data_IF_789432175886
#
_entry.id   IF_789432175886
#
_cell.length_a   1.000
_cell.length_b   1.000
_cell.length_c   1.000
_cell.angle_alpha   90.00
_cell.angle_beta   90.00
_cell.angle_gamma   90.00
#
_symmetry.space_group_name_H-M   'P 1'
#
loop_
_entity.id
_entity.type
_entity.pdbx_description
1 polymer ?
#
# COMPACT_ATOMS: atom_id res chain seq x y z
N UNK A 1 16.32 3.28 -4.44
CA UNK A 1 14.73 3.28 -5.22
C UNK A 1 14.14 3.43 -4.18
N UNK A 2 13.37 4.40 -4.85
CA UNK A 2 11.79 5.02 -4.84
C UNK A 2 10.63 3.85 -4.88
N UNK A 3 10.11 4.69 -3.87
CA UNK A 3 8.33 3.71 -3.93
C UNK A 3 8.30 3.18 -5.46
N UNK A 4 7.79 4.37 -5.90
CA UNK A 4 7.01 4.08 -7.42
C UNK A 4 8.08 2.96 -8.43
N UNK A 5 9.45 3.20 -8.12
CA UNK A 5 10.18 1.94 -8.74
C UNK A 5 9.96 1.40 -8.31
N UNK A 6 9.91 0.63 -7.27
CA UNK A 6 9.58 -0.83 -6.24
C UNK A 6 8.52 -1.41 -7.06
N UNK A 7 7.63 -0.45 -6.77
CA UNK A 7 5.82 -1.06 -7.36
C UNK A 7 6.42 -1.24 -8.87
N UNK A 8 6.75 -0.58 -9.62
CA UNK A 8 7.05 -1.31 -10.92
C UNK A 8 7.73 -2.33 -11.33
N UNK A 9 8.75 -2.48 -10.47
CA UNK A 9 9.72 -3.85 -10.61
C UNK A 9 8.72 -4.84 -9.81
N UNK A 10 7.70 -4.39 -9.36
CA UNK A 10 6.89 -5.81 -8.60
C UNK A 10 6.15 -5.86 -9.61
N UNK A 11 5.27 -5.30 -10.35
CA UNK A 11 4.54 -5.35 -11.41
C UNK A 11 5.23 -6.02 -12.46
N UNK A 12 6.03 -5.72 -13.22
CA UNK A 12 7.36 -6.74 -13.94
C UNK A 12 7.56 -7.82 -13.64
N UNK A 13 7.71 -8.08 -12.17
CA UNK A 13 7.68 -9.36 -11.90
C UNK A 13 6.53 -10.44 -12.01
N UNK A 14 5.47 -9.72 -11.34
CA UNK A 14 4.52 -10.63 -11.39
C UNK A 14 4.00 -11.40 -12.74
N UNK A 15 4.60 -10.32 -13.79
CA UNK A 15 3.76 -10.86 -15.10
C UNK A 15 4.73 -11.27 -15.98
N UNK A 16 6.10 -11.68 -15.13
CA UNK A 16 7.40 -12.52 -15.63
C UNK A 16 6.98 -13.63 -14.98
N UNK A 17 6.73 -13.58 -14.03
CA UNK A 17 5.69 -14.79 -13.47
C UNK A 17 4.52 -15.56 -13.73
N UNK A 18 3.80 -14.93 -14.68
CA UNK A 18 2.67 -15.19 -15.02
C UNK A 18 1.31 -15.20 -14.49
N UNK A 19 1.47 -14.41 -13.13
CA UNK A 19 0.24 -14.06 -12.39
C UNK A 19 -0.81 -13.50 -12.47
N UNK A 20 -0.90 -12.84 -13.88
CA UNK A 20 -1.83 -11.99 -14.61
C UNK A 20 -2.63 -13.12 -15.00
N UNK A 21 -2.83 -14.25 -14.70
CA UNK A 21 -3.81 -15.37 -15.40
C UNK A 21 -4.39 -16.55 -14.14
N UNK A 22 -4.30 -15.99 -12.80
CA UNK A 22 -4.67 -16.20 -11.65
C UNK A 22 -5.24 -15.28 -10.44
N UNK A 23 -6.30 -15.21 -10.04
CA UNK A 23 -6.96 -14.16 -9.47
C UNK A 23 -5.71 -14.29 -8.19
N UNK A 24 -5.56 -12.93 -7.82
CA UNK A 24 -4.60 -12.31 -6.84
C UNK A 24 -5.32 -11.81 -5.65
N UNK A 25 -4.36 -12.36 -4.48
CA UNK A 25 -4.97 -11.32 -2.97
C UNK A 25 -3.54 -11.04 -2.54
N UNK A 26 -3.72 -9.79 -2.19
CA UNK A 26 -2.08 -8.92 -1.63
C UNK A 26 -2.06 -8.79 -0.12
N UNK A 27 -1.25 -9.53 0.68
CA UNK A 27 -0.89 -9.45 2.29
C UNK A 27 -0.08 -8.66 1.78
N UNK A 28 -0.10 -7.51 2.81
CA UNK A 28 0.43 -6.13 2.94
C UNK A 28 1.11 -6.08 4.38
N UNK A 29 2.28 -5.82 4.50
CA UNK A 29 2.70 -5.14 5.89
C UNK A 29 3.10 -4.04 5.86
N UNK A 30 3.20 -2.88 6.35
CA UNK A 30 3.77 -1.84 6.42
C UNK A 30 3.74 -0.88 5.50
N UNK A 31 5.22 -0.37 4.93
CA UNK A 31 5.05 0.46 3.67
C UNK A 31 4.83 -0.28 2.49
N UNK A 32 4.68 -1.58 2.72
CA UNK A 32 4.59 -2.66 1.13
C UNK A 32 2.92 -2.36 1.18
N UNK A 33 2.21 -2.11 1.90
CA UNK A 33 0.78 -1.63 1.26
C UNK A 33 0.87 -0.27 0.93
N UNK A 34 1.54 0.49 0.69
CA UNK A 34 1.90 1.87 -0.09
C UNK A 34 2.04 1.28 -1.44
N UNK A 35 3.47 0.13 -1.62
CA UNK A 35 3.94 -0.36 -2.34
C UNK A 35 2.54 -1.02 -3.56
N UNK A 36 1.93 -1.69 -2.83
CA UNK A 36 0.91 -2.60 -3.58
C UNK A 36 -0.21 -1.54 -4.24
N UNK A 37 -0.58 -0.38 -3.39
CA UNK A 37 -1.55 0.61 -3.92
C UNK A 37 -0.82 1.40 -5.22
N UNK A 38 0.31 1.60 -4.98
CA UNK A 38 1.14 2.50 -5.99
C UNK A 38 1.18 1.46 -7.19
N UNK A 39 1.31 0.04 -7.48
CA UNK A 39 1.50 -1.12 -8.41
C UNK A 39 -0.02 -1.15 -9.04
N UNK A 40 -0.87 -1.43 -7.96
CA UNK A 40 -2.42 -1.33 -8.65
C UNK A 40 -2.64 -0.06 -9.76
N UNK A 41 -2.26 1.05 -9.19
CA UNK A 41 -2.51 2.02 -10.04
C UNK A 41 -1.63 1.81 -11.32
N UNK A 42 -0.30 1.56 -11.36
CA UNK A 42 0.09 1.63 -12.26
C UNK A 42 -0.09 0.66 -13.31
N UNK A 43 -0.87 -0.51 -12.63
CA UNK A 43 -1.65 -1.71 -13.44
C UNK A 43 -2.82 -1.31 -14.28
N UNK A 44 -3.52 -0.57 -13.48
CA UNK A 44 -5.15 -0.25 -14.13
C UNK A 44 -4.85 0.94 -15.21
N UNK A 45 -3.41 2.03 -15.10
CA UNK A 45 -3.23 3.13 -16.40
C UNK A 45 -2.39 1.77 -17.37
N UNK A 46 -2.71 0.49 -17.17
CA UNK A 46 -1.60 -0.31 -18.70
C UNK A 46 -3.18 -1.29 -19.11
N UNK A 47 -4.25 -0.57 -19.36
CA UNK A 47 -5.53 -1.69 -19.46
C UNK A 47 -5.24 -2.00 -20.93
N UNK A 48 -5.48 -3.36 -21.28
CA UNK A 48 -5.50 -4.23 -22.65
C UNK A 48 -3.96 -4.71 -22.77
N UNK A 49 -3.23 -4.32 -21.51
CA UNK A 49 -1.57 -5.43 -21.76
C UNK A 49 -1.58 -6.52 -20.36
N UNK A 50 -0.70 -7.07 -20.30
CA UNK A 50 -0.52 -8.26 -19.19
C UNK A 50 0.13 -7.56 -17.90
N UNK A 51 0.34 -6.10 -18.11
CA UNK A 51 0.87 -5.29 -16.43
C UNK A 51 -1.12 -4.97 -16.47
N UNK A 52 -1.73 -5.04 -16.81
CA UNK A 52 -3.25 -4.39 -16.81
C UNK A 52 -3.70 -5.57 -16.09
N UNK A 53 -3.85 -6.68 -16.24
CA UNK A 53 -4.21 -7.75 -15.80
C UNK A 53 -3.63 -8.16 -14.85
N UNK A 54 -3.26 -7.67 -13.93
CA UNK A 54 -2.88 -7.22 -13.00
C UNK A 54 -3.94 -6.92 -11.64
N UNK A 55 -3.86 -5.58 -11.62
CA UNK A 55 -5.47 -4.77 -11.50
C UNK A 55 -6.36 -5.46 -11.52
N UNK A 56 -7.09 -6.13 -12.44
CA UNK A 56 -8.17 -7.11 -13.31
C UNK A 56 -8.15 -8.02 -12.06
N UNK A 57 -7.49 -9.22 -12.01
CA UNK A 57 -6.90 -9.71 -11.17
C UNK A 57 -7.07 -10.37 -9.75
N UNK A 58 -7.08 -9.12 -9.47
CA UNK A 58 -6.98 -8.40 -8.01
C UNK A 58 -8.06 -8.72 -7.17
N UNK A 59 -8.18 -10.05 -6.57
CA UNK A 59 -9.66 -10.27 -5.85
C UNK A 59 -9.70 -9.32 -4.38
N UNK A 60 -8.30 -9.19 -4.14
CA UNK A 60 -8.54 -8.39 -2.29
C UNK A 60 -6.98 -7.96 -1.90
N UNK A 61 -7.00 -6.97 -1.00
CA UNK A 61 -5.56 -6.33 -0.02
C UNK A 61 -5.84 -6.02 1.08
N UNK A 62 -5.07 -7.05 1.72
CA UNK A 62 -4.82 -6.87 3.39
C UNK A 62 -3.54 -6.14 3.76
N UNK A 63 -4.10 -5.32 4.61
CA UNK A 63 -3.25 -4.29 5.06
C UNK A 63 -3.02 -4.63 6.34
N UNK A 64 -1.92 -4.97 6.78
CA UNK A 64 -1.41 -4.85 8.15
C UNK A 64 -0.63 -3.92 8.74
N UNK A 65 -0.96 -2.97 9.32
CA UNK A 65 -0.34 -1.76 9.68
C UNK A 65 0.25 -0.85 8.54
N UNK A 66 -0.41 -0.60 7.79
CA UNK A 66 0.00 0.37 6.85
C UNK A 66 -0.25 1.36 6.98
N UNK A 67 0.56 2.94 7.23
CA UNK A 67 -0.09 3.98 7.14
C UNK A 67 -0.52 4.64 5.91
N UNK A 68 -1.96 4.83 5.71
CA UNK A 68 -2.47 4.99 4.65
C UNK A 68 -2.82 6.78 4.32
N UNK A 69 -2.96 7.36 5.38
CA UNK A 69 -3.09 9.02 5.39
C UNK A 69 -1.36 9.26 6.03
N UNK A 70 -1.19 10.50 4.97
CA UNK A 70 0.34 11.19 5.13
C UNK A 70 0.50 12.22 6.30
N UNK A 71 -1.02 12.70 7.21
CA UNK A 71 -0.76 14.34 7.54
C UNK A 71 0.37 13.63 9.24
N UNK A 72 0.89 12.14 9.20
CA UNK A 72 1.88 12.18 10.53
C UNK A 72 3.22 11.42 9.67
N UNK A 73 3.69 11.93 8.66
CA UNK A 73 4.75 10.52 8.30
C UNK A 73 5.85 11.17 9.11
N UNK A 74 6.36 12.25 9.59
CA UNK A 74 7.54 12.55 10.28
C UNK A 74 7.61 11.74 11.64
N UNK A 75 6.41 11.16 12.91
CA UNK A 75 6.78 10.75 13.52
C UNK A 75 5.92 9.26 12.87
N UNK A 76 5.70 8.86 11.88
CA UNK A 76 6.12 7.18 11.31
C UNK A 76 7.26 6.97 10.89
N UNK A 77 7.98 7.73 10.31
CA UNK A 77 9.18 7.59 9.46
C UNK A 77 10.21 7.74 10.77
N UNK A 78 10.01 8.50 12.28
CA UNK A 78 10.77 8.25 13.50
C UNK A 78 10.60 6.78 14.26
N UNK A 79 9.32 6.51 14.22
CA UNK A 79 9.08 5.05 14.83
C UNK A 79 9.47 4.28 14.01
N UNK A 80 9.52 3.89 12.59
CA UNK A 80 9.88 2.99 11.97
C UNK A 80 11.66 3.11 11.67
N UNK A 81 12.25 4.26 11.94
CA UNK A 81 13.56 4.64 12.15
C UNK A 81 14.14 3.81 13.78
N UNK A 82 13.18 3.67 14.31
CA UNK A 82 13.40 3.31 16.03
C UNK A 82 13.39 1.61 16.22
N UNK A 83 12.41 1.14 14.68
CA UNK A 83 12.18 -0.03 14.61
C UNK A 83 12.91 -1.22 13.69
N UNK A 84 13.38 -0.27 12.91
CA UNK A 84 13.58 -0.60 11.11
C UNK A 84 15.23 0.09 11.20
N UNK A 85 16.12 -0.48 9.97
CA UNK A 85 17.07 -0.25 9.58
C UNK A 85 16.92 0.67 8.92
N UNK A 86 17.88 2.12 8.98
CA UNK A 86 17.37 3.43 8.03
C UNK A 86 17.50 3.00 6.67
N UNK A 87 16.54 2.77 5.81
CA UNK A 87 16.15 2.90 4.37
C UNK A 87 16.20 4.06 3.24
N UNK A 88 16.58 4.75 2.30
CA UNK A 88 16.16 5.51 1.41
C UNK A 88 14.62 5.39 1.07
N UNK A 89 13.64 4.47 1.65
CA UNK A 89 12.30 4.30 1.12
C UNK A 89 11.82 4.94 2.57
N UNK A 90 12.35 4.93 3.54
CA UNK A 90 11.57 5.72 5.03
C UNK A 90 12.16 7.40 4.74
N UNK A 91 12.74 7.90 3.98
CA UNK A 91 13.30 9.22 3.22
C UNK A 91 12.37 9.76 2.67
N UNK A 92 12.15 9.04 1.45
CA UNK A 92 11.20 9.20 0.17
C UNK A 92 9.89 9.52 0.40
N UNK A 93 9.59 8.52 1.83
CA UNK A 93 7.90 8.52 2.23
C UNK A 93 8.13 10.08 3.19
N UNK A 94 8.67 10.29 3.40
CA UNK A 94 8.70 11.83 4.36
C UNK A 94 8.48 13.10 3.37
N UNK A 95 8.93 12.87 2.17
CA UNK A 95 8.83 14.37 1.06
C UNK A 95 7.60 14.98 0.87
N UNK A 96 6.91 13.56 0.45
CA UNK A 96 5.67 13.77 -0.36
C UNK A 96 4.19 13.61 0.03
N UNK A 97 3.87 14.03 1.17
CA UNK A 97 2.51 14.25 1.88
C UNK A 97 1.43 14.22 0.77
N UNK A 98 1.55 15.12 -0.09
CA UNK A 98 0.39 15.19 -1.09
C UNK A 98 0.74 14.11 -1.98
N UNK A 99 1.26 13.38 -2.53
CA UNK A 99 1.41 11.91 -3.01
C UNK A 99 0.57 11.14 -2.14
N UNK A 100 1.30 10.90 -0.71
CA UNK A 100 0.37 9.82 -0.48
C UNK A 100 -1.11 9.86 -0.09
N UNK A 101 -1.34 11.32 -0.10
CA UNK A 101 -2.69 11.88 0.43
C UNK A 101 -3.53 11.34 -1.65
N UNK A 102 -2.77 11.15 -2.66
CA UNK A 102 -2.94 11.67 -4.02
C UNK A 102 -3.67 9.71 -3.93
N UNK A 103 -2.29 9.11 -3.88
CA UNK A 103 -2.30 7.44 -3.75
C UNK A 103 -3.68 7.14 -2.79
N UNK A 104 -3.82 7.37 -1.35
CA UNK A 104 -5.05 6.74 -1.21
C UNK A 104 -6.31 7.46 -1.25
N UNK A 105 -6.27 8.98 -2.20
CA UNK A 105 -7.31 8.84 -2.72
C UNK A 105 -7.89 7.90 -3.79
N UNK A 106 -6.60 7.81 -4.83
CA UNK A 106 -7.17 6.72 -6.10
C UNK A 106 -7.29 5.43 -5.57
N UNK A 107 -6.61 4.96 -3.98
CA UNK A 107 -7.05 3.17 -4.02
C UNK A 107 -8.43 3.36 -3.75
N UNK A 108 -8.96 4.77 -2.57
CA UNK A 108 -10.29 4.69 -2.61
C UNK A 108 -11.39 4.61 -3.20
N UNK A 109 -11.00 5.12 -4.34
CA UNK A 109 -11.96 5.42 -5.68
C UNK A 109 -11.98 4.43 -6.76
N UNK A 110 -10.95 3.71 -6.61
CA UNK A 110 -10.14 2.88 -7.62
C UNK A 110 -11.23 1.18 -6.77
N UNK A 111 -10.90 0.49 -5.52
CA UNK A 111 -10.90 -0.41 -5.16
C UNK A 111 -12.12 -0.61 -5.65
N UNK A 112 -13.18 -0.47 -4.57
CA UNK A 112 -14.96 -0.41 -5.08
C UNK A 112 -15.42 -0.60 -6.23
N UNK A 113 -14.44 0.32 -7.52
CA UNK A 113 -14.99 -0.20 -8.66
C UNK A 113 -14.21 -1.47 -9.33
N UNK A 114 -13.38 -1.45 -8.85
CA UNK A 114 -12.38 -3.25 -9.19
C UNK A 114 -12.85 -4.33 -8.67
N UNK A 115 -14.02 -4.29 -7.84
CA UNK A 115 -13.76 -5.24 -6.93
C UNK A 115 -13.38 -5.69 -5.87
N UNK A 116 -12.18 -4.74 -5.55
CA UNK A 116 -11.43 -5.42 -4.79
C UNK A 116 -11.79 -5.19 -3.51
N UNK A 117 -11.50 -6.16 -2.83
CA UNK A 117 -12.00 -6.69 -0.84
C UNK A 117 -10.96 -6.51 -0.07
N UNK A 118 -10.87 -5.54 0.67
CA UNK A 118 -9.95 -4.60 1.27
C UNK A 118 -10.07 -5.11 2.83
N UNK A 119 -9.32 -5.98 3.66
CA UNK A 119 -9.43 -6.19 4.99
C UNK A 119 -7.71 -5.38 5.62
N UNK A 120 -8.11 -4.86 7.14
CA UNK A 120 -7.59 -3.77 7.52
C UNK A 120 -6.63 -4.23 8.76
N UNK A 121 -6.14 -4.39 9.58
CA UNK A 121 -5.73 -4.76 10.95
C UNK A 121 -4.64 -3.31 11.22
N UNK A 122 -4.55 -3.03 12.20
CA UNK A 122 -3.58 -2.24 12.83
C UNK A 122 -3.49 -2.83 14.77
N UNK A 123 -2.06 -2.40 14.68
CA UNK A 123 -1.57 -2.87 16.56
C UNK A 123 -2.80 -2.26 17.29
N UNK A 124 -3.18 -3.70 18.48
CA UNK A 124 -3.74 -3.61 19.40
C UNK A 124 -2.60 -3.22 20.96
N UNK A 125 -1.79 -3.88 20.66
CA UNK A 125 -0.39 -3.40 21.42
C UNK A 125 0.71 -2.86 21.06
N UNK A 126 0.92 -1.32 21.93
CA UNK A 126 2.74 -1.08 21.53
C UNK A 126 3.75 -1.86 21.20
N UNK A 127 4.17 -1.93 20.37
CA UNK A 127 5.91 -2.13 20.66
C UNK A 127 6.70 -1.14 21.01
N UNK A 128 7.57 -2.11 22.32
CA UNK A 128 8.31 -1.44 23.05
C UNK A 128 7.08 0.31 23.82
N UNK A 129 6.35 0.18 24.13
CA UNK A 129 5.13 1.13 24.14
C UNK A 129 5.06 2.21 23.07
N UNK A 130 5.67 1.94 22.09
CA UNK A 130 4.54 3.31 20.99
C UNK A 130 3.98 2.23 20.03
N UNK A 131 3.19 2.47 19.88
CA UNK A 131 1.89 2.05 18.36
C UNK A 131 2.47 2.41 16.91
N UNK A 132 3.13 0.96 16.10
CA UNK A 132 3.95 1.40 15.22
C UNK A 132 3.19 1.70 13.57
N UNK A 133 1.62 2.16 13.89
CA UNK A 133 0.78 2.53 13.31
C UNK A 133 -0.67 2.51 14.04
N UNK A 134 -1.21 3.70 14.31
CA UNK A 134 -2.91 4.13 14.38
C UNK A 134 -3.62 4.14 13.98
N UNK A 135 -4.86 3.34 14.55
CA UNK A 135 -6.19 3.41 13.97
C UNK A 135 -6.37 4.16 12.97
N UNK A 136 -6.22 5.75 12.74
CA UNK A 136 -6.89 6.79 12.21
C UNK A 136 -5.44 6.52 10.49
N UNK A 137 -4.16 6.60 10.94
CA UNK A 137 -3.17 6.52 10.14
C UNK A 137 -3.54 4.74 9.02
N UNK A 138 -3.99 4.26 9.93
CA UNK A 138 -4.27 2.28 9.74
C UNK A 138 -5.76 2.05 8.62
N UNK A 139 -6.42 3.50 8.66
CA UNK A 139 -7.64 3.61 8.08
C UNK A 139 -7.21 4.34 6.38
N UNK A 140 -7.46 3.16 5.44
CA UNK A 140 -7.64 3.43 4.07
C UNK A 140 -8.90 4.16 3.26
N UNK A 141 -10.04 4.55 4.30
CA UNK A 141 -11.01 4.88 4.48
C UNK A 141 -12.03 4.57 3.14
N UNK A 142 -12.27 3.42 2.54
CA UNK A 142 -13.02 2.32 2.18
C UNK A 142 -14.01 2.34 3.02
N UNK A 143 -15.43 2.32 2.47
CA UNK A 143 -16.65 2.18 3.24
C UNK A 143 -16.98 0.67 3.34
N UNK A 144 -17.17 0.58 4.97
CA UNK A 144 -17.32 -0.83 5.77
C UNK A 144 -16.37 -1.56 5.88
N UNK A 145 -14.85 -0.91 5.74
CA UNK A 145 -13.76 -1.43 5.97
C UNK A 145 -13.06 -0.55 7.60
N UNK A 146 -12.55 -0.95 8.85
CA UNK A 146 -12.22 -0.43 9.82
C UNK A 146 -11.60 -1.21 10.48
N UNK A 147 -9.98 -0.67 10.87
CA UNK A 147 -9.08 -1.29 11.57
C UNK A 147 -9.17 -1.46 12.51
#
# INVERSE_FOLDING_TARGET
MALPERAQSILSLLVGKRLEQTPLIFICHSLGGLVVKQMLRLSTDQYGTHEGKIAENTLGVIFLGTPHVGSNLALWADRFRLFFRKTPAIDDLQLDSPWLLDLNAWYRNHAPKHAIQTLVFVENQPTKGVPVVDKFSGDPGIQDVYP
#
